data_IF_303863611672
#
_entry.id   IF_303863611672
#
_cell.length_a   1.000
_cell.length_b   1.000
_cell.length_c   1.000
_cell.angle_alpha   90.00
_cell.angle_beta   90.00
_cell.angle_gamma   90.00
#
_symmetry.space_group_name_H-M   'P 1'
#
loop_
_entity.id
_entity.type
_entity.pdbx_description
1 polymer ?
#
# COMPACT_ATOMS: atom_id res chain seq x y z
N UNK A 1 -16.39 19.96 7.75
CA UNK A 1 -16.46 19.40 7.37
C UNK A 1 -16.27 19.62 6.52
N UNK A 2 -16.00 19.36 6.06
CA UNK A 2 -16.36 18.95 5.05
C UNK A 2 -15.28 18.92 4.52
N UNK A 3 -14.94 19.02 4.33
CA UNK A 3 -14.55 18.89 3.84
C UNK A 3 -13.30 18.19 3.10
N UNK A 4 -12.71 17.59 3.08
CA UNK A 4 -11.89 17.02 3.00
C UNK A 4 -12.00 15.80 2.28
N UNK A 5 -11.90 15.34 1.80
CA UNK A 5 -12.28 14.33 1.97
C UNK A 5 -11.08 13.62 0.98
N UNK A 6 -10.95 14.48 -0.05
CA UNK A 6 -10.72 13.48 -0.99
C UNK A 6 -9.23 13.34 -1.63
N UNK A 7 -8.08 13.67 -0.12
CA UNK A 7 -7.15 13.72 -0.21
C UNK A 7 -6.54 12.53 -0.96
N UNK A 8 -5.57 12.43 -1.32
CA UNK A 8 -4.80 11.71 -2.31
C UNK A 8 -3.53 12.00 -2.04
N UNK A 9 -2.36 10.97 -1.98
CA UNK A 9 -0.81 11.13 -2.13
C UNK A 9 -0.19 10.11 -2.82
N UNK A 10 0.33 10.49 -3.97
CA UNK A 10 1.20 9.53 -4.25
C UNK A 10 2.92 9.66 -4.27
N UNK A 11 3.33 9.08 -3.49
CA UNK A 11 5.06 9.00 -3.28
C UNK A 11 5.63 7.21 -4.08
N UNK A 12 7.15 7.60 -3.46
CA UNK A 12 7.78 6.45 -3.64
C UNK A 12 8.86 6.31 -2.84
N UNK A 13 8.44 5.31 -2.26
CA UNK A 13 9.83 4.83 -1.32
C UNK A 13 11.19 4.31 -2.27
N UNK A 14 12.24 4.82 -1.72
CA UNK A 14 13.88 4.96 -2.21
C UNK A 14 14.14 5.21 -3.63
N UNK A 15 14.74 5.00 -4.10
CA UNK A 15 15.27 5.55 -5.26
C UNK A 15 14.43 4.73 -6.98
N UNK A 16 14.64 5.09 -7.95
CA UNK A 16 13.91 4.64 -9.28
C UNK A 16 14.80 2.95 -9.32
N UNK A 17 15.84 3.17 -9.28
CA UNK A 17 16.28 1.85 -9.25
C UNK A 17 17.92 1.31 -8.18
N UNK A 18 16.52 0.67 -7.53
CA UNK A 18 17.15 0.71 -5.82
C UNK A 18 18.48 -0.48 -6.73
N UNK A 19 19.29 -0.62 -5.55
CA UNK A 19 20.28 -1.55 -5.27
C UNK A 19 19.50 -2.90 -4.61
N UNK A 20 19.90 -3.81 -4.16
CA UNK A 20 19.03 -5.38 -3.73
C UNK A 20 19.45 -4.78 -2.03
N UNK A 21 20.17 -4.26 -0.99
CA UNK A 21 19.76 -3.75 0.06
C UNK A 21 18.78 -2.71 0.29
N UNK A 22 18.65 -1.53 -0.83
CA UNK A 22 17.45 -0.76 -0.32
C UNK A 22 15.92 -1.68 -0.89
N UNK A 23 16.35 -2.49 -2.00
CA UNK A 23 14.80 -3.38 -2.49
C UNK A 23 14.47 -4.05 -1.24
N UNK A 24 15.19 -4.87 -0.39
CA UNK A 24 14.82 -4.95 0.67
C UNK A 24 14.44 -4.13 1.63
N UNK A 25 14.49 -2.80 2.39
CA UNK A 25 13.89 -1.65 2.69
C UNK A 25 12.83 -1.54 2.10
N UNK A 26 12.50 -1.17 0.69
CA UNK A 26 11.16 -0.98 -0.20
C UNK A 26 10.17 -2.29 -0.07
N UNK A 27 10.69 -3.35 0.31
CA UNK A 27 9.93 -4.37 0.56
C UNK A 27 9.41 -4.52 1.95
N UNK A 28 10.53 -4.00 2.88
CA UNK A 28 9.91 -4.01 4.47
C UNK A 28 8.87 -2.91 4.95
N UNK A 29 9.25 -2.01 3.98
CA UNK A 29 8.53 -0.35 4.15
C UNK A 29 6.93 -0.53 3.61
N UNK A 30 6.69 -1.55 2.38
CA UNK A 30 5.67 -1.99 1.96
C UNK A 30 5.09 -2.97 2.83
N UNK A 31 5.56 -3.60 3.58
CA UNK A 31 4.44 -4.41 3.95
C UNK A 31 4.41 -3.88 5.59
N UNK A 32 5.17 -2.96 6.14
CA UNK A 32 4.54 -2.14 7.16
C UNK A 32 3.22 -1.63 6.26
N UNK A 33 3.25 -0.75 5.36
CA UNK A 33 1.82 -0.03 4.98
C UNK A 33 0.94 -1.00 5.34
N UNK A 34 1.12 -2.66 4.16
CA UNK A 34 0.31 -3.30 4.17
C UNK A 34 -0.15 -3.89 5.92
N UNK A 35 0.31 -3.56 6.59
CA UNK A 35 -0.06 -3.95 8.36
C UNK A 35 -0.76 -2.70 8.47
N UNK A 36 -0.56 -1.81 8.56
CA UNK A 36 -1.38 -0.60 8.99
C UNK A 36 -2.68 -0.49 8.15
N UNK A 37 -2.73 -0.98 6.96
CA UNK A 37 -3.80 -1.20 6.10
C UNK A 37 -4.58 -1.66 6.95
N UNK A 38 -4.20 -3.21 7.18
CA UNK A 38 -5.02 -4.48 7.32
C UNK A 38 -5.22 -3.60 9.10
N UNK A 39 -4.79 -3.16 10.04
CA UNK A 39 -5.31 -3.12 10.84
C UNK A 39 -6.07 -1.46 11.17
N UNK A 40 -5.96 -0.70 10.18
CA UNK A 40 -6.46 0.79 10.74
C UNK A 40 -7.19 1.36 9.46
N UNK A 41 -7.03 0.52 8.43
CA UNK A 41 -7.36 1.16 6.94
C UNK A 41 -8.86 1.17 6.87
N UNK A 42 -9.76 0.33 7.04
CA UNK A 42 -10.86 0.66 7.27
C UNK A 42 -11.26 1.51 7.95
N UNK A 43 -11.22 1.93 9.54
CA UNK A 43 -11.28 2.73 10.48
C UNK A 43 -11.43 4.49 9.69
N UNK A 44 -10.31 4.39 8.74
CA UNK A 44 -9.86 5.74 8.00
C UNK A 44 -10.27 5.73 6.89
N UNK A 45 -10.65 4.74 6.26
CA UNK A 45 -11.62 5.11 4.88
C UNK A 45 -10.33 5.08 3.88
N UNK A 46 -9.18 4.39 4.37
CA UNK A 46 -7.79 3.96 3.31
C UNK A 46 -8.06 3.38 2.53
N UNK A 47 -7.48 3.63 1.44
CA UNK A 47 -7.27 3.55 -0.14
C UNK A 47 -5.59 3.28 -0.32
N UNK A 48 -5.04 2.04 -0.20
CA UNK A 48 -3.48 2.05 -0.64
C UNK A 48 -3.61 1.10 -2.24
N UNK A 49 -2.76 1.85 -2.78
CA UNK A 49 -2.33 1.71 -3.79
C UNK A 49 -0.90 0.95 -3.31
N UNK A 50 -0.25 -0.36 -4.17
CA UNK A 50 1.15 -0.70 -3.99
C UNK A 50 1.39 -0.82 -5.61
N UNK A 51 2.01 -0.14 -6.03
CA UNK A 51 2.41 -0.68 -7.30
C UNK A 51 4.16 -1.10 -7.23
N UNK A 52 4.59 -0.94 -8.65
CA UNK A 52 6.29 -1.51 -8.70
C UNK A 52 7.14 -1.10 -8.56
N UNK A 53 7.82 -1.82 -7.68
CA UNK A 53 9.45 -0.93 -7.46
C UNK A 53 8.99 -0.62 -5.73
N UNK A 54 9.01 1.07 -5.94
CA UNK A 54 8.85 1.63 -4.70
C UNK A 54 7.35 2.43 -4.64
N UNK A 55 6.62 2.76 -5.42
CA UNK A 55 5.42 3.26 -5.96
C UNK A 55 4.24 3.52 -5.06
N UNK A 56 4.04 4.11 -4.44
CA UNK A 56 2.25 4.28 -3.61
C UNK A 56 1.59 5.00 -3.63
N UNK A 57 0.58 4.95 -3.68
CA UNK A 57 -0.51 5.97 -3.64
C UNK A 57 -1.53 5.46 -2.57
N UNK A 58 -2.21 6.77 -1.24
CA UNK A 58 -2.45 7.01 -0.61
C UNK A 58 -3.72 7.63 -0.90
N UNK A 59 -4.98 7.36 -0.29
CA UNK A 59 -6.13 7.58 -0.23
C UNK A 59 -6.85 8.15 0.99
N UNK A 60 -7.88 8.36 0.93
CA UNK A 60 -8.86 8.73 2.25
C UNK A 60 -10.18 8.94 1.44
N UNK A 61 -10.76 7.74 0.38
CA UNK A 61 -11.59 7.90 -0.52
C UNK A 61 -12.45 6.15 -0.35
N UNK A 62 -11.98 5.54 0.62
CA UNK A 62 -13.23 4.10 0.79
C UNK A 62 -11.64 2.94 1.19
N UNK A 63 -11.93 2.25 1.85
CA UNK A 63 -11.31 1.10 2.05
C UNK A 63 -11.16 0.26 1.21
N UNK A 64 -9.70 0.12 0.72
CA UNK A 64 -9.59 -1.23 -0.49
C UNK A 64 -7.99 -0.88 -0.70
N UNK A 65 -7.79 -1.51 -1.73
CA UNK A 65 -6.33 -1.57 -1.86
C UNK A 65 -6.29 -2.30 -3.63
N UNK A 66 -4.96 -2.22 -4.09
CA UNK A 66 -4.83 -2.67 -5.36
C UNK A 66 -3.12 -2.70 -5.66
N UNK A 67 -3.20 -3.42 -6.84
CA UNK A 67 -1.53 -3.83 -6.96
C UNK A 67 -1.56 -3.15 -8.76
N UNK A 68 -0.36 -3.57 -9.03
CA UNK A 68 -0.02 -2.76 -10.50
C UNK A 68 -1.16 -2.70 -11.74
N UNK A 69 -1.95 -3.88 -11.64
CA UNK A 69 -3.06 -3.81 -12.64
C UNK A 69 -4.13 -3.33 -12.07
N UNK A 70 -4.14 -2.58 -11.01
CA UNK A 70 -5.67 -1.90 -10.13
C UNK A 70 -6.64 -2.85 -9.61
N UNK A 71 -6.15 -4.05 -9.63
CA UNK A 71 -6.93 -5.36 -9.06
C UNK A 71 -6.55 -5.35 -7.42
N UNK A 72 -8.06 -6.13 -6.66
CA UNK A 72 -7.46 -5.77 -5.36
C UNK A 72 -6.41 -7.28 -5.15
N UNK A 73 -6.83 -8.65 -5.90
CA UNK A 73 -6.35 -9.67 -5.97
C UNK A 73 -4.35 -9.35 -6.34
N UNK A 74 -3.90 -8.50 -6.87
CA UNK A 74 -2.55 -8.09 -7.55
C UNK A 74 -2.33 -7.09 -6.48
N UNK A 75 -2.81 -7.24 -5.30
CA UNK A 75 -2.16 -6.05 -4.10
C UNK A 75 -1.35 -6.89 -3.22
N UNK A 76 -0.04 -6.38 -3.00
CA UNK A 76 0.87 -7.38 -2.09
C UNK A 76 0.65 -7.50 -0.77
N UNK A 77 -0.48 -6.22 -0.23
CA UNK A 77 -1.42 -6.57 1.22
C UNK A 77 -2.06 -7.92 0.92
N UNK A 78 -2.72 -8.30 0.10
CA UNK A 78 -3.82 -9.83 0.32
C UNK A 78 -2.47 -10.66 -0.38
N UNK A 79 -1.52 -10.68 -1.00
CA UNK A 79 -1.41 -11.57 -2.10
C UNK A 79 0.39 -12.38 -1.27
N UNK A 80 0.28 -11.09 -0.50
CA UNK A 80 2.50 -11.94 -0.25
C UNK A 80 2.01 -11.37 1.24
N UNK A 81 1.75 -10.11 1.75
CA UNK A 81 2.08 -9.95 3.11
C UNK A 81 0.87 -9.87 3.94
N UNK A 82 -0.11 -10.55 3.39
CA UNK A 82 -1.74 -11.30 4.13
C UNK A 82 -0.79 -12.16 5.50
N UNK A 83 -1.42 -11.58 6.70
CA UNK A 83 -1.38 -12.45 7.84
C UNK A 83 -2.16 -14.14 7.41
N UNK A 84 -3.67 -13.46 6.89
CA UNK A 84 -4.09 -14.53 7.39
C UNK A 84 -4.13 -15.77 6.70
N UNK A 85 -2.94 -15.83 6.29
CA UNK A 85 -3.16 -16.63 5.78
C UNK A 85 -2.53 -18.10 6.22
N UNK A 86 -2.10 -17.79 6.90
CA UNK A 86 -1.66 -18.68 7.44
C UNK A 86 -1.66 -19.18 8.12
N UNK A 87 -2.35 -19.53 7.97
CA UNK A 87 -2.77 -20.34 8.46
C UNK A 87 -3.34 -20.71 8.26
#
# INVERSE_FOLDING_TARGET
SKHIFNAALDFRIGSETPDPIEQIHIENTKKKLCEFWIEQGEALNMGLGVYASGQIHIDAAGYRTWGVDHRYSSSPCINKFSNKNNE
#
